data_IF_442723209519
#
_entry.id   IF_442723209519
#
_cell.length_a   1.000
_cell.length_b   1.000
_cell.length_c   1.000
_cell.angle_alpha   90.00
_cell.angle_beta   90.00
_cell.angle_gamma   90.00
#
_symmetry.space_group_name_H-M   'P 1'
#
loop_
_entity.id
_entity.type
_entity.pdbx_description
1 polymer ?
#
# COMPACT_ATOMS: atom_id res chain seq x y z
N UNK A 1 -43.76 -40.98 24.86
CA UNK A 1 -42.44 -40.79 24.15
C UNK A 1 -42.54 -40.30 22.87
N UNK A 2 -41.58 -38.70 23.38
CA UNK A 2 -42.32 -37.86 21.79
C UNK A 2 -41.06 -36.93 21.78
N UNK A 3 -40.36 -36.63 20.71
CA UNK A 3 -39.75 -35.37 20.00
C UNK A 3 -38.67 -34.80 20.60
N UNK A 4 -37.90 -35.02 19.70
CA UNK A 4 -36.53 -33.89 19.75
C UNK A 4 -37.22 -32.54 19.00
N UNK A 5 -37.17 -31.35 19.77
CA UNK A 5 -35.97 -30.12 19.53
C UNK A 5 -35.97 -28.62 20.08
N UNK A 6 -34.78 -29.41 20.56
CA UNK A 6 -34.16 -28.55 21.32
C UNK A 6 -33.51 -27.21 20.21
N UNK A 7 -34.06 -26.34 19.95
CA UNK A 7 -33.51 -25.03 18.97
C UNK A 7 -31.77 -25.16 19.64
N UNK A 8 -31.15 -25.34 18.73
CA UNK A 8 -29.88 -24.58 18.34
C UNK A 8 -29.48 -23.52 18.18
N UNK A 9 -30.10 -22.47 19.33
CA UNK A 9 -29.26 -21.21 18.86
C UNK A 9 -27.75 -20.91 18.84
N UNK A 10 -27.16 -20.48 17.71
CA UNK A 10 -25.95 -20.52 17.52
C UNK A 10 -25.77 -19.24 17.54
N UNK A 11 -24.71 -18.82 19.37
CA UNK A 11 -24.79 -17.73 20.01
C UNK A 11 -23.36 -17.75 18.84
N UNK A 12 -23.83 -16.54 18.40
CA UNK A 12 -22.78 -15.92 17.54
C UNK A 12 -21.85 -15.52 18.55
N UNK A 13 -20.15 -16.18 18.82
CA UNK A 13 -19.32 -15.87 19.13
C UNK A 13 -18.98 -14.23 18.77
N UNK A 14 -19.45 -13.28 19.60
CA UNK A 14 -18.43 -11.91 19.35
C UNK A 14 -17.30 -12.89 19.68
N UNK A 15 -15.89 -12.50 18.76
CA UNK A 15 -14.82 -12.43 19.58
C UNK A 15 -14.53 -10.67 19.91
N UNK A 16 -14.18 -10.97 21.76
CA UNK A 16 -13.91 -9.61 22.17
C UNK A 16 -12.52 -9.07 21.94
N UNK A 17 -12.65 -8.37 21.30
CA UNK A 17 -11.48 -7.21 20.80
C UNK A 17 -10.43 -7.21 22.00
N UNK A 18 -9.28 -7.37 21.70
CA UNK A 18 -7.72 -8.35 22.42
C UNK A 18 -7.75 -6.49 23.10
N UNK A 19 -7.68 -7.62 24.85
CA UNK A 19 -7.67 -6.42 25.86
C UNK A 19 -6.17 -6.12 26.03
N UNK A 20 -5.96 -4.63 26.79
CA UNK A 20 -4.84 -4.55 26.95
C UNK A 20 -3.53 -5.14 27.86
N UNK A 21 -4.45 -6.33 28.59
CA UNK A 21 -3.66 -7.74 29.47
C UNK A 21 -3.42 -8.78 28.76
N UNK A 22 -3.99 -9.08 27.42
CA UNK A 22 -3.27 -10.10 26.43
C UNK A 22 -2.00 -9.67 25.72
N UNK A 23 -1.82 -8.57 25.73
CA UNK A 23 -0.19 -8.12 25.54
C UNK A 23 0.78 -8.15 26.99
N UNK A 24 0.59 -9.21 27.57
CA UNK A 24 1.56 -9.61 28.88
C UNK A 24 3.29 -9.71 28.08
N UNK A 25 3.65 -8.92 28.00
CA UNK A 25 5.07 -9.12 27.74
C UNK A 25 5.94 -9.89 28.85
N UNK A 26 6.23 -11.18 28.64
CA UNK A 26 6.69 -12.21 30.30
C UNK A 26 7.06 -11.48 31.01
N UNK A 27 6.76 -11.97 32.05
CA UNK A 27 8.06 -12.09 33.31
C UNK A 27 9.17 -12.74 33.02
N UNK A 28 9.87 -12.19 32.99
CA UNK A 28 11.33 -12.63 32.95
C UNK A 28 11.20 -14.24 33.93
N UNK A 29 11.04 -15.06 34.00
CA UNK A 29 11.24 -16.58 34.45
C UNK A 29 12.24 -16.88 34.61
N UNK A 30 12.97 -16.50 35.69
CA UNK A 30 14.83 -16.99 36.27
C UNK A 30 15.00 -18.99 36.65
N UNK A 31 14.18 -19.31 35.34
CA UNK A 31 14.41 -21.22 35.23
C UNK A 31 16.08 -21.21 34.06
N UNK A 32 16.89 -21.53 34.31
CA UNK A 32 17.88 -22.02 33.54
C UNK A 32 17.32 -23.22 33.15
N UNK A 33 16.78 -23.21 31.85
CA UNK A 33 16.54 -24.37 31.11
C UNK A 33 18.12 -24.60 29.91
N UNK A 34 18.83 -25.67 30.94
CA UNK A 34 19.87 -26.13 29.34
C UNK A 34 19.87 -26.74 28.55
N UNK A 35 19.48 -25.72 27.71
CA UNK A 35 19.46 -26.28 25.94
C UNK A 35 20.66 -26.52 25.92
N UNK A 36 20.84 -27.67 25.58
CA UNK A 36 21.86 -28.74 24.97
C UNK A 36 22.14 -27.52 23.54
N UNK A 37 23.36 -27.28 23.60
CA UNK A 37 24.68 -27.63 23.01
C UNK A 37 24.57 -28.17 22.63
N UNK A 38 24.14 -28.73 21.63
CA UNK A 38 24.51 -30.14 20.50
C UNK A 38 23.79 -29.53 19.00
N UNK A 39 25.43 -29.54 18.46
CA UNK A 39 25.53 -29.33 17.08
C UNK A 39 24.84 -28.59 16.00
N UNK A 40 25.10 -26.96 15.89
CA UNK A 40 24.78 -26.63 15.01
C UNK A 40 26.19 -25.79 14.54
N UNK A 41 26.73 -26.58 13.91
CA UNK A 41 27.76 -26.14 12.74
C UNK A 41 27.08 -25.33 11.44
N UNK A 42 27.26 -24.25 11.82
CA UNK A 42 26.16 -23.43 10.77
C UNK A 42 27.69 -23.09 9.71
N UNK A 43 27.43 -24.14 8.68
CA UNK A 43 28.34 -23.66 7.23
C UNK A 43 28.37 -22.18 6.96
N UNK A 44 28.97 -21.50 7.44
CA UNK A 44 29.10 -19.89 6.93
C UNK A 44 28.58 -19.17 5.16
N UNK A 45 28.28 -20.29 4.38
CA UNK A 45 27.88 -20.30 2.95
C UNK A 45 25.79 -19.71 3.03
N UNK A 46 25.32 -19.51 4.13
CA UNK A 46 24.32 -19.41 3.07
C UNK A 46 23.62 -17.92 4.05
N UNK A 47 24.32 -17.00 5.12
CA UNK A 47 23.68 -15.65 5.78
C UNK A 47 24.21 -14.59 4.04
N UNK A 48 24.81 -14.82 3.91
CA UNK A 48 24.66 -13.61 2.81
C UNK A 48 23.47 -13.12 1.50
N UNK A 49 23.48 -15.27 1.20
CA UNK A 49 22.01 -15.19 0.39
C UNK A 49 20.50 -14.60 1.07
N UNK A 50 20.74 -14.92 2.29
CA UNK A 50 19.64 -14.33 2.69
C UNK A 50 19.36 -13.23 3.09
N UNK A 51 20.58 -12.13 3.58
CA UNK A 51 20.63 -10.95 3.60
C UNK A 51 20.35 -9.72 2.39
N UNK A 52 20.90 -10.31 1.21
CA UNK A 52 20.84 -10.10 0.01
C UNK A 52 19.33 -10.13 -0.45
N UNK A 53 18.54 -11.04 -0.01
CA UNK A 53 17.03 -11.22 -0.61
C UNK A 53 16.03 -10.37 0.34
N UNK A 54 16.74 -9.95 1.74
CA UNK A 54 16.28 -9.46 2.63
C UNK A 54 16.03 -8.17 1.89
N UNK A 55 17.34 -7.65 1.78
CA UNK A 55 17.47 -6.53 1.09
C UNK A 55 16.65 -6.22 -0.54
N UNK A 56 16.81 -7.41 -0.84
CA UNK A 56 15.98 -7.00 -2.83
C UNK A 56 15.04 -6.67 -2.26
N UNK A 57 14.42 -7.72 -1.10
CA UNK A 57 12.82 -7.83 -1.20
C UNK A 57 12.30 -6.43 -0.38
N UNK A 58 13.19 -5.51 0.28
CA UNK A 58 12.77 -3.82 0.67
C UNK A 58 12.80 -2.86 -0.17
N UNK A 59 13.93 -3.03 -1.34
CA UNK A 59 13.65 -2.27 -2.40
C UNK A 59 12.37 -2.74 -3.41
N UNK A 60 12.36 -3.99 -3.41
CA UNK A 60 11.22 -3.88 -4.47
C UNK A 60 9.97 -3.66 -3.37
N UNK A 61 9.37 -3.72 -2.55
CA UNK A 61 8.40 -3.07 -1.50
C UNK A 61 8.31 -1.45 -1.32
N UNK A 62 9.46 -0.56 -1.46
CA UNK A 62 9.38 0.45 -1.51
C UNK A 62 8.89 1.00 -3.34
N UNK A 63 9.87 0.12 -4.02
CA UNK A 63 9.22 0.78 -5.62
C UNK A 63 8.03 0.56 -6.02
N UNK A 64 7.29 -0.38 -4.99
CA UNK A 64 5.74 -0.78 -5.39
C UNK A 64 5.10 0.77 -5.03
N UNK A 65 5.52 1.05 -3.58
CA UNK A 65 4.66 2.09 -2.64
C UNK A 65 4.86 3.05 -3.56
N UNK A 66 6.04 3.52 -4.24
CA UNK A 66 6.30 4.66 -4.80
C UNK A 66 5.20 4.56 -6.07
N UNK A 67 5.41 3.46 -6.55
CA UNK A 67 4.73 3.42 -8.05
C UNK A 67 2.92 3.32 -7.51
N UNK A 68 2.53 3.11 -6.60
CA UNK A 68 1.26 2.99 -5.64
C UNK A 68 1.13 4.51 -5.46
N UNK A 69 1.70 5.16 -4.86
CA UNK A 69 2.02 7.01 -4.60
C UNK A 69 1.30 8.06 -5.55
N UNK A 70 2.44 7.43 -7.08
CA UNK A 70 2.45 8.30 -8.16
C UNK A 70 0.88 7.97 -8.67
N UNK A 71 0.06 6.75 -8.65
CA UNK A 71 -1.00 6.30 -8.93
C UNK A 71 -1.71 7.29 -8.29
N UNK A 72 -2.12 7.43 -7.25
CA UNK A 72 -3.02 8.08 -6.24
C UNK A 72 -2.84 9.91 -6.42
N UNK A 73 -1.42 10.02 -7.05
CA UNK A 73 -1.35 11.52 -7.95
C UNK A 73 -1.76 11.68 -8.87
N UNK A 74 -2.03 10.47 -9.64
CA UNK A 74 -2.75 10.67 -11.10
C UNK A 74 -4.00 10.75 -10.76
N UNK A 75 -4.73 9.90 -9.94
CA UNK A 75 -6.18 10.24 -9.84
C UNK A 75 -6.50 11.30 -9.04
N UNK A 76 -5.94 12.14 -8.59
CA UNK A 76 -6.15 13.42 -8.18
C UNK A 76 -6.01 14.66 -9.28
N UNK A 77 -4.84 14.78 -10.25
CA UNK A 77 -4.99 14.93 -11.48
C UNK A 77 -6.10 15.07 -12.51
N UNK A 78 -6.56 13.66 -12.54
CA UNK A 78 -7.43 13.38 -13.35
C UNK A 78 -8.77 14.07 -12.84
N UNK A 79 -8.99 14.15 -11.47
CA UNK A 79 -10.47 14.94 -11.01
C UNK A 79 -10.12 16.31 -11.00
N UNK A 80 -9.00 16.82 -10.89
CA UNK A 80 -8.77 18.13 -11.20
C UNK A 80 -9.06 18.52 -12.63
N UNK A 81 -8.81 17.63 -13.76
CA UNK A 81 -9.43 17.98 -14.82
C UNK A 81 -10.73 17.68 -15.18
N UNK A 82 -11.62 16.93 -14.11
CA UNK A 82 -12.86 16.59 -14.38
C UNK A 82 -13.51 17.72 -13.89
N UNK A 83 -12.85 18.22 -12.97
CA UNK A 83 -13.56 19.90 -11.99
C UNK A 83 -13.54 21.00 -13.15
N UNK A 84 -12.65 21.07 -13.87
CA UNK A 84 -12.26 22.29 -14.42
C UNK A 84 -13.02 22.20 -15.80
N UNK A 85 -13.20 20.98 -16.38
CA UNK A 85 -14.24 20.44 -17.75
C UNK A 85 -15.71 20.79 -16.97
N UNK A 86 -15.90 20.53 -15.76
CA UNK A 86 -17.34 20.53 -15.49
C UNK A 86 -17.77 22.30 -15.24
N UNK A 87 -16.74 22.49 -14.77
CA UNK A 87 -16.84 24.65 -14.32
C UNK A 87 -16.72 24.67 -15.94
N UNK A 88 -16.48 24.84 -16.86
CA UNK A 88 -16.35 25.27 -18.23
C UNK A 88 -17.92 24.65 -18.98
N UNK A 89 -18.18 23.43 -18.78
CA UNK A 89 -19.60 23.05 -18.91
C UNK A 89 -20.90 24.09 -18.34
N UNK A 90 -20.49 24.41 -17.02
CA UNK A 90 -21.43 25.37 -16.26
C UNK A 90 -21.70 26.26 -16.91
N UNK A 91 -20.20 27.36 -17.21
CA UNK A 91 -20.54 28.79 -18.09
C UNK A 91 -21.13 28.87 -19.65
N UNK A 92 -20.67 27.68 -20.27
CA UNK A 92 -21.60 27.11 -21.54
C UNK A 92 -21.00 28.57 -22.83
N UNK A 93 -21.75 28.65 -23.14
CA UNK A 93 -20.96 30.17 -24.31
C UNK A 93 -20.92 31.18 -23.55
N UNK A 94 -21.03 31.40 -22.34
CA UNK A 94 -21.35 33.02 -22.27
C UNK A 94 -19.56 32.78 -21.09
N UNK A 95 -19.24 32.36 -21.39
CA UNK A 95 -17.77 32.06 -20.32
C UNK A 95 -16.51 33.67 -20.56
N UNK A 96 -16.60 34.47 -20.36
CA UNK A 96 -15.37 35.30 -20.12
C UNK A 96 -13.97 34.71 -21.08
N UNK A 97 -14.01 35.59 -22.02
CA UNK A 97 -12.85 35.61 -22.87
C UNK A 97 -11.36 34.84 -21.65
N UNK A 98 -11.15 35.83 -20.70
CA UNK A 98 -9.88 35.89 -19.49
C UNK A 98 -9.94 34.57 -19.10
N UNK A 99 -11.36 34.19 -18.36
CA UNK A 99 -11.52 33.23 -17.68
C UNK A 99 -11.76 31.53 -18.74
N UNK A 100 -11.83 31.85 -20.08
CA UNK A 100 -11.79 31.03 -20.55
C UNK A 100 -10.25 30.69 -20.71
N UNK A 101 -9.61 31.59 -20.70
CA UNK A 101 -7.99 31.47 -21.34
C UNK A 101 -7.30 30.69 -19.94
N UNK A 102 -7.74 31.03 -19.12
CA UNK A 102 -7.43 30.76 -17.56
C UNK A 102 -7.59 29.13 -17.88
N UNK A 103 -8.77 29.08 -17.46
CA UNK A 103 -9.42 27.35 -17.22
C UNK A 103 -8.29 26.16 -18.43
N UNK A 104 -7.40 27.17 -19.75
CA UNK A 104 -7.32 26.41 -20.56
C UNK A 104 -5.72 26.15 -20.34
N UNK A 105 -5.11 27.10 -19.75
CA UNK A 105 -3.67 27.06 -18.81
C UNK A 105 -3.57 26.22 -17.75
N UNK A 106 -4.68 25.83 -17.15
CA UNK A 106 -4.34 25.27 -16.06
C UNK A 106 -4.77 23.80 -17.11
N UNK A 107 -5.92 23.56 -17.67
CA UNK A 107 -5.60 22.27 -17.73
C UNK A 107 -4.61 21.99 -18.67
N UNK A 108 -3.70 22.73 -19.50
CA UNK A 108 -2.54 22.35 -20.48
C UNK A 108 -1.82 21.84 -18.83
N UNK A 109 -1.53 22.88 -18.15
CA UNK A 109 -0.54 22.45 -16.79
C UNK A 109 -0.96 20.98 -15.89
N UNK A 110 -1.99 20.78 -16.50
CA UNK A 110 -2.80 19.46 -15.23
C UNK A 110 -2.33 18.53 -16.33
N UNK A 111 -2.54 18.29 -17.73
CA UNK A 111 -1.97 17.22 -18.48
C UNK A 111 -0.17 17.26 -18.58
N UNK A 112 0.47 18.59 -18.83
CA UNK A 112 1.47 18.26 -18.17
C UNK A 112 2.19 17.33 -16.96
N UNK A 113 1.34 17.57 -16.20
CA UNK A 113 1.77 17.24 -14.74
C UNK A 113 1.66 15.79 -14.88
N UNK A 114 0.10 15.06 -15.32
CA UNK A 114 0.03 13.81 -16.19
C UNK A 114 1.08 13.21 -16.62
N UNK A 115 1.46 13.69 -17.59
CA UNK A 115 2.43 13.15 -18.48
C UNK A 115 3.83 12.90 -17.67
N UNK A 116 4.38 13.68 -16.71
CA UNK A 116 5.30 13.42 -16.15
C UNK A 116 5.13 12.48 -14.56
N UNK A 117 4.37 12.43 -14.36
CA UNK A 117 3.39 11.26 -13.26
C UNK A 117 3.29 9.92 -14.31
N UNK A 118 3.26 9.45 -15.03
CA UNK A 118 3.00 8.81 -16.29
C UNK A 118 4.58 7.98 -15.96
N UNK A 119 5.46 9.00 -16.78
CA UNK A 119 6.95 9.21 -17.28
C UNK A 119 7.62 8.66 -15.79
N UNK A 120 7.49 9.72 -14.79
CA UNK A 120 7.88 8.80 -13.56
C UNK A 120 8.03 7.31 -13.10
N UNK A 121 6.63 6.80 -12.89
CA UNK A 121 5.62 5.25 -13.03
C UNK A 121 6.20 4.40 -13.88
N UNK A 122 6.42 4.57 -15.44
CA UNK A 122 7.20 3.98 -16.50
C UNK A 122 8.43 3.37 -16.12
N UNK A 123 9.08 4.67 -15.85
CA UNK A 123 10.78 4.52 -15.14
C UNK A 123 10.70 4.02 -14.07
N UNK A 124 9.81 4.04 -12.74
CA UNK A 124 10.00 2.91 -11.64
C UNK A 124 9.88 1.15 -11.63
N UNK A 125 8.77 1.10 -12.83
CA UNK A 125 8.47 -0.40 -13.61
C UNK A 125 9.46 -0.60 -14.03
N UNK A 126 10.48 -0.01 -14.82
CA UNK A 126 11.55 -0.29 -15.93
C UNK A 126 12.25 -0.79 -14.67
N UNK A 127 13.09 0.57 -13.90
CA UNK A 127 14.01 -0.49 -13.05
C UNK A 127 13.52 -1.07 -12.24
N UNK A 128 12.34 -1.47 -11.58
CA UNK A 128 12.02 -3.14 -10.94
C UNK A 128 12.59 -4.25 -11.83
N UNK A 129 12.06 -3.88 -13.37
CA UNK A 129 12.57 -5.49 -13.53
C UNK A 129 13.47 -5.33 -14.41
N UNK A 130 14.78 -4.57 -14.04
CA UNK A 130 15.75 -4.78 -14.40
C UNK A 130 16.82 -5.11 -13.20
N UNK A 131 16.13 -4.72 -11.68
CA UNK A 131 16.92 -5.48 -10.63
C UNK A 131 16.33 -6.98 -10.19
N UNK A 132 15.27 -7.93 -11.23
CA UNK A 132 15.32 -9.08 -11.01
C UNK A 132 15.82 -10.09 -11.82
N UNK A 133 16.81 -9.08 -12.66
CA UNK A 133 17.63 -10.03 -13.70
C UNK A 133 18.56 -10.10 -13.14
#
# INVERSE_FOLDING_TARGET
>A
MSGNDKGHLVRKRYRSKPSREDFQFGKSSSKKENVLQKNISVKHDDDDTTSQQVVNRLKQTETERQITELGKQESLRRNDLLNITNQLQSYGSNVDHVIAETLKDEISQIKISLQEIRARRNALAAASMQGMT
#
